data_IF_388198249535
#
_entry.id   IF_388198249535
#
_cell.length_a   1.000
_cell.length_b   1.000
_cell.length_c   1.000
_cell.angle_alpha   90.00
_cell.angle_beta   90.00
_cell.angle_gamma   90.00
#
_symmetry.space_group_name_H-M   'P 1'
#
loop_
_entity.id
_entity.type
_entity.pdbx_description
1 polymer ?
#
# COMPACT_ATOMS: atom_id res chain seq x y z
N UNK A 1 -11.18 -32.85 36.12
CA UNK A 1 -9.70 -31.82 36.22
C UNK A 1 -10.35 -30.52 35.19
N UNK A 2 -11.22 -29.50 35.37
CA UNK A 2 -11.09 -28.23 34.42
C UNK A 2 -10.19 -27.67 34.65
N UNK A 3 -8.81 -27.31 33.54
CA UNK A 3 -8.08 -26.58 33.26
C UNK A 3 -8.51 -25.41 33.13
N UNK A 4 -8.45 -24.02 34.32
CA UNK A 4 -9.29 -22.69 34.37
C UNK A 4 -8.18 -22.09 33.04
N UNK A 5 -8.66 -21.60 31.97
CA UNK A 5 -8.09 -21.35 30.93
C UNK A 5 -7.91 -20.02 31.48
N UNK A 6 -6.68 -19.18 31.83
CA UNK A 6 -6.36 -17.80 32.43
C UNK A 6 -7.08 -16.84 30.53
N UNK A 7 -8.30 -16.35 30.98
CA UNK A 7 -8.64 -15.35 29.99
C UNK A 7 -7.42 -13.45 30.13
N UNK A 8 -6.81 -14.02 29.63
CA UNK A 8 -5.93 -12.70 29.54
C UNK A 8 -6.53 -12.06 28.87
N UNK A 9 -7.04 -10.74 29.64
CA UNK A 9 -7.55 -9.21 29.64
C UNK A 9 -6.25 -8.81 28.53
N UNK A 10 -7.09 -9.00 27.24
CA UNK A 10 -6.33 -8.33 26.06
C UNK A 10 -6.35 -6.91 26.78
N UNK A 11 -4.67 -6.33 26.82
CA UNK A 11 -4.93 -4.83 27.12
C UNK A 11 -4.93 -4.55 25.89
N UNK A 12 -5.56 -3.32 25.63
CA UNK A 12 -5.53 -2.32 24.22
C UNK A 12 -4.13 -1.64 24.56
N UNK A 13 -3.21 -2.33 23.77
CA UNK A 13 -2.07 -1.49 23.75
C UNK A 13 -2.44 -0.23 22.88
N UNK A 14 -2.52 0.93 23.49
CA UNK A 14 -2.50 2.46 23.28
C UNK A 14 -1.69 2.16 21.94
N UNK A 15 -1.82 3.19 21.14
CA UNK A 15 -1.19 3.79 19.67
C UNK A 15 -0.16 3.83 20.36
N UNK A 16 1.04 3.12 20.22
CA UNK A 16 2.45 3.83 20.52
C UNK A 16 2.80 5.02 19.58
N UNK A 17 2.70 5.29 20.20
CA UNK A 17 2.48 7.23 19.64
C UNK A 17 4.29 7.15 19.04
N UNK A 18 4.06 7.04 17.54
CA UNK A 18 4.86 6.99 16.60
C UNK A 18 4.16 7.27 15.42
N UNK A 19 4.88 7.68 14.56
CA UNK A 19 4.75 7.69 12.69
C UNK A 19 4.74 6.19 12.30
N UNK A 20 4.31 5.73 11.93
CA UNK A 20 3.82 4.39 10.96
C UNK A 20 4.80 4.86 9.75
N UNK A 21 5.78 3.71 9.64
CA UNK A 21 6.69 3.80 8.34
C UNK A 21 6.55 2.66 7.44
N UNK A 22 6.19 3.17 6.30
CA UNK A 22 6.09 2.59 4.92
C UNK A 22 7.21 1.98 4.38
N UNK A 23 6.70 1.55 3.27
CA UNK A 23 8.14 1.11 2.82
C UNK A 23 9.04 2.07 2.12
N UNK A 24 8.85 3.21 2.08
CA UNK A 24 9.49 4.42 1.47
C UNK A 24 10.82 4.71 2.60
N UNK A 25 10.27 4.41 3.98
CA UNK A 25 11.71 4.43 5.01
C UNK A 25 12.86 3.64 4.75
N UNK A 26 12.22 2.61 4.67
CA UNK A 26 12.71 0.65 4.35
C UNK A 26 13.35 0.78 2.77
N UNK A 27 13.78 1.89 2.05
CA UNK A 27 14.23 1.43 0.86
C UNK A 27 15.56 1.36 0.87
N UNK A 28 16.24 0.64 0.15
CA UNK A 28 18.12 0.87 0.18
C UNK A 28 18.20 2.31 -0.87
N UNK A 29 19.29 2.82 -0.11
CA UNK A 29 20.03 4.13 -0.49
C UNK A 29 19.46 4.17 -1.93
N UNK A 30 19.38 5.31 -2.83
CA UNK A 30 19.40 5.48 -4.20
C UNK A 30 20.99 5.73 -4.15
N UNK A 31 21.67 4.76 -5.36
CA UNK A 31 22.80 5.19 -5.69
C UNK A 31 23.08 6.59 -6.69
N UNK A 32 23.70 6.84 -5.72
CA UNK A 32 24.15 8.78 -6.45
C UNK A 32 25.32 8.33 -7.76
N UNK A 33 24.90 7.89 -8.40
CA UNK A 33 25.67 7.39 -9.84
C UNK A 33 25.39 8.97 -10.62
N UNK A 34 26.56 9.82 -10.63
CA UNK A 34 26.71 10.66 -11.65
C UNK A 34 27.03 10.51 -13.32
N UNK A 35 25.64 10.05 -13.60
CA UNK A 35 25.87 9.05 -14.77
C UNK A 35 25.70 10.65 -16.18
N UNK A 36 27.15 11.05 -16.47
CA UNK A 36 27.26 12.30 -17.77
C UNK A 36 26.12 11.37 -18.44
N UNK A 37 25.38 12.16 -19.00
CA UNK A 37 24.53 11.56 -20.19
C UNK A 37 25.35 11.93 -21.09
N UNK A 38 25.87 11.02 -21.64
CA UNK A 38 26.30 11.22 -23.37
C UNK A 38 25.40 11.18 -24.47
N UNK A 39 25.61 11.66 -25.48
CA UNK A 39 24.05 11.35 -26.59
C UNK A 39 24.00 9.67 -26.44
N UNK A 40 23.02 9.18 -27.12
CA UNK A 40 23.14 7.93 -28.06
C UNK A 40 24.18 7.98 -28.94
N UNK A 41 25.11 6.78 -29.26
CA UNK A 41 25.49 6.35 -29.81
C UNK A 41 25.37 4.95 -30.86
N UNK A 42 24.13 4.42 -30.44
CA UNK A 42 23.69 3.29 -30.80
C UNK A 42 21.94 3.60 -31.37
N UNK A 43 21.19 3.37 -32.66
CA UNK A 43 19.85 3.14 -32.55
C UNK A 43 19.03 1.75 -31.71
N UNK A 44 17.87 2.34 -31.29
CA UNK A 44 16.93 1.21 -30.81
C UNK A 44 16.69 -0.25 -31.56
N UNK A 45 17.08 0.12 -33.10
CA UNK A 45 17.21 -1.20 -34.13
C UNK A 45 15.43 -0.51 -34.27
N UNK A 46 15.22 -1.92 -34.62
CA UNK A 46 13.32 -2.15 -35.26
C UNK A 46 12.36 -1.08 -34.73
N UNK A 47 12.91 -0.88 -32.91
CA UNK A 47 11.40 -0.07 -32.35
C UNK A 47 11.68 1.85 -33.07
N UNK A 48 12.85 1.97 -33.58
CA UNK A 48 12.96 3.56 -33.94
C UNK A 48 12.46 3.61 -35.08
N UNK A 49 11.75 2.80 -35.99
CA UNK A 49 10.84 2.14 -36.90
C UNK A 49 9.44 2.65 -36.71
N UNK A 50 9.03 2.11 -35.62
CA UNK A 50 7.85 2.38 -35.09
C UNK A 50 7.36 3.88 -35.12
N UNK A 51 6.13 4.33 -35.86
CA UNK A 51 5.34 6.29 -35.71
C UNK A 51 5.12 5.96 -33.79
N UNK A 52 5.86 7.15 -33.80
CA UNK A 52 5.88 7.47 -32.17
C UNK A 52 4.79 7.27 -31.22
N UNK A 53 3.44 7.29 -32.08
CA UNK A 53 2.57 6.79 -31.40
C UNK A 53 2.24 5.79 -31.23
N UNK A 54 2.17 4.72 -32.11
CA UNK A 54 2.54 3.66 -31.59
C UNK A 54 3.69 2.64 -30.58
N UNK A 55 4.96 3.75 -30.77
CA UNK A 55 5.85 3.51 -29.58
C UNK A 55 5.18 4.18 -28.00
N UNK A 56 4.75 5.41 -28.37
CA UNK A 56 3.98 5.45 -26.87
C UNK A 56 2.88 4.87 -26.39
N UNK A 57 2.25 4.12 -27.14
CA UNK A 57 0.99 3.22 -26.79
C UNK A 57 1.56 1.96 -26.40
N UNK A 58 2.38 1.64 -26.92
CA UNK A 58 3.71 0.33 -26.54
C UNK A 58 4.03 0.63 -25.24
N UNK A 59 5.00 1.38 -24.69
CA UNK A 59 5.56 2.02 -23.61
C UNK A 59 4.83 1.96 -22.40
N UNK A 60 3.11 2.55 -22.76
CA UNK A 60 1.82 2.67 -21.50
C UNK A 60 1.43 1.69 -21.20
N UNK A 61 1.87 0.72 -21.85
CA UNK A 61 0.86 -1.18 -21.68
C UNK A 61 2.04 -1.62 -20.69
N UNK A 62 3.46 -1.74 -21.47
CA UNK A 62 4.49 -2.64 -20.88
C UNK A 62 4.22 -1.97 -19.34
N UNK A 63 4.46 -3.83 -18.26
CA UNK A 63 4.68 -3.58 -16.95
C UNK A 63 5.82 -3.10 -16.69
N UNK A 64 5.91 -2.22 -15.34
CA UNK A 64 6.99 -1.50 -14.96
C UNK A 64 8.42 -2.39 -14.57
N UNK A 65 8.86 -3.42 -14.69
CA UNK A 65 9.91 -4.27 -14.58
C UNK A 65 10.31 -4.20 -16.41
N UNK A 66 9.45 -4.85 -17.08
CA UNK A 66 9.61 -4.66 -18.89
C UNK A 66 9.73 -3.01 -19.06
N UNK A 67 9.61 -2.37 -18.59
CA UNK A 67 9.67 -0.79 -19.05
C UNK A 67 11.12 -0.50 -18.73
N UNK A 68 11.36 -0.55 -17.44
CA UNK A 68 12.40 -0.18 -16.94
C UNK A 68 13.87 -1.45 -17.27
N UNK A 69 13.61 -2.37 -17.55
CA UNK A 69 14.33 -3.54 -18.75
C UNK A 69 14.98 -2.61 -19.94
N UNK A 70 13.89 -2.38 -20.32
CA UNK A 70 13.64 -1.50 -21.70
C UNK A 70 14.90 -0.17 -21.72
N UNK A 71 14.49 0.43 -20.47
CA UNK A 71 15.39 1.99 -20.28
C UNK A 71 16.57 1.16 -19.60
N UNK A 72 17.04 0.53 -19.47
CA UNK A 72 18.44 -0.27 -19.46
C UNK A 72 19.25 -0.57 -20.47
N UNK A 73 18.77 -0.93 -21.42
CA UNK A 73 19.15 -1.13 -22.60
C UNK A 73 20.15 -1.10 -23.51
N UNK A 74 19.66 0.40 -23.88
CA UNK A 74 20.75 1.51 -24.05
C UNK A 74 20.37 2.89 -24.09
N UNK A 75 21.06 3.65 -24.32
CA UNK A 75 21.37 5.11 -24.41
C UNK A 75 19.59 5.95 -24.73
N UNK A 76 19.53 4.84 -26.08
CA UNK A 76 18.20 5.43 -27.61
C UNK A 76 16.92 4.89 -26.79
N UNK A 77 16.99 3.56 -26.02
CA UNK A 77 15.83 3.78 -25.50
C UNK A 77 15.54 4.06 -23.89
N UNK A 78 16.73 4.67 -23.43
CA UNK A 78 16.43 4.95 -22.07
C UNK A 78 15.84 6.72 -22.54
N UNK A 79 16.20 7.15 -23.70
CA UNK A 79 15.66 8.17 -23.93
C UNK A 79 14.41 8.47 -23.99
N UNK A 80 13.76 7.11 -24.78
CA UNK A 80 12.49 6.87 -25.67
C UNK A 80 11.86 6.73 -24.12
N UNK A 81 12.09 5.88 -23.31
CA UNK A 81 10.90 6.03 -21.69
C UNK A 81 11.37 7.00 -20.92
N UNK A 82 12.16 7.89 -20.75
CA UNK A 82 12.67 9.10 -20.17
C UNK A 82 11.76 10.46 -20.85
N UNK A 83 11.17 10.09 -22.25
CA UNK A 83 10.38 11.28 -23.03
C UNK A 83 9.07 10.88 -23.25
N UNK A 84 8.83 9.21 -22.25
CA UNK A 84 7.39 8.85 -22.81
C UNK A 84 6.93 10.22 -21.41
N UNK A 85 5.63 10.44 -21.34
CA UNK A 85 4.72 11.68 -20.88
C UNK A 85 4.36 11.27 -19.62
N UNK A 86 3.63 9.73 -19.28
CA UNK A 86 3.27 9.46 -18.26
C UNK A 86 4.49 8.72 -17.44
N UNK A 87 5.32 8.03 -17.82
CA UNK A 87 6.51 7.71 -17.22
C UNK A 87 7.75 8.94 -16.76
N UNK A 88 7.68 10.03 -17.32
CA UNK A 88 8.51 11.22 -16.88
C UNK A 88 7.59 11.50 -15.66
N UNK A 89 6.37 11.53 -15.78
CA UNK A 89 5.23 11.88 -14.59
C UNK A 89 5.66 11.58 -13.65
N UNK A 90 5.42 9.75 -13.81
CA UNK A 90 5.49 8.93 -12.26
C UNK A 90 7.50 9.16 -11.91
N UNK A 91 8.16 9.29 -12.80
CA UNK A 91 9.77 9.38 -12.13
C UNK A 91 10.17 10.63 -11.34
N UNK A 92 9.50 11.98 -12.00
CA UNK A 92 9.13 12.99 -10.94
C UNK A 92 8.51 13.38 -9.76
N UNK A 93 7.53 12.20 -9.66
CA UNK A 93 6.52 12.58 -8.18
C UNK A 93 6.25 11.50 -7.67
N UNK A 94 6.39 10.37 -7.80
CA UNK A 94 6.29 8.62 -7.59
C UNK A 94 7.77 8.10 -7.29
N UNK A 95 8.58 8.76 -7.57
CA UNK A 95 9.80 7.82 -7.70
C UNK A 95 10.03 6.97 -6.16
N UNK A 96 9.48 7.02 -5.02
CA UNK A 96 9.54 6.16 -3.93
C UNK A 96 8.65 5.15 -4.14
N UNK A 97 7.72 5.13 -4.63
CA UNK A 97 6.63 4.47 -5.24
C UNK A 97 7.28 3.24 -6.13
N UNK A 98 7.78 3.92 -7.46
CA UNK A 98 8.34 2.91 -8.33
C UNK A 98 9.60 2.60 -8.13
N UNK A 99 10.19 2.79 -7.01
CA UNK A 99 11.77 1.86 -6.56
C UNK A 99 11.00 1.01 -5.67
N UNK A 100 9.54 1.11 -4.59
CA UNK A 100 9.07 0.32 -3.93
C UNK A 100 8.74 -0.82 -4.72
N UNK A 101 8.26 -0.59 -5.61
CA UNK A 101 7.59 -1.71 -6.86
C UNK A 101 8.76 -2.49 -7.50
N UNK A 102 9.94 -1.77 -7.54
CA UNK A 102 11.16 -2.57 -7.91
C UNK A 102 12.07 -3.19 -6.86
N UNK A 103 11.79 -3.14 -5.82
CA UNK A 103 12.55 -3.54 -4.56
C UNK A 103 11.49 -4.62 -4.23
N UNK A 104 10.44 -4.09 -4.18
CA UNK A 104 9.54 -5.46 -3.24
C UNK A 104 9.21 -6.59 -4.58
N UNK A 105 9.44 -5.87 -5.66
CA UNK A 105 9.35 -7.06 -7.00
C UNK A 105 7.78 -7.18 -7.47
N UNK A 106 6.83 -5.89 -7.48
CA UNK A 106 5.39 -6.00 -7.64
C UNK A 106 5.37 -5.32 -9.30
N UNK A 107 6.58 -5.16 -9.62
CA UNK A 107 6.66 -4.22 -10.94
C UNK A 107 5.96 -5.02 -12.38
N UNK A 108 6.36 -6.65 -12.14
CA UNK A 108 5.61 -7.03 -13.44
C UNK A 108 3.97 -7.40 -13.47
N UNK A 109 3.19 -6.71 -12.18
CA UNK A 109 1.79 -6.99 -11.86
C UNK A 109 1.41 -5.32 -12.42
N UNK A 110 2.86 -4.36 -12.50
CA UNK A 110 1.90 -3.38 -12.70
C UNK A 110 2.52 -2.25 -13.68
N UNK A 111 1.23 -2.25 -14.79
CA UNK A 111 1.64 -1.18 -16.00
C UNK A 111 2.08 0.39 -15.96
N UNK A 112 2.83 1.00 -16.19
CA UNK A 112 3.01 2.25 -16.92
C UNK A 112 1.70 2.75 -16.68
N UNK A 113 0.34 2.76 -17.18
CA UNK A 113 -0.75 3.13 -17.10
C UNK A 113 -1.30 3.64 -15.96
N UNK A 114 -1.59 1.62 -15.65
CA UNK A 114 -2.01 1.43 -14.20
C UNK A 114 -1.34 2.33 -13.05
N UNK A 115 -0.02 2.70 -13.43
CA UNK A 115 0.70 3.29 -12.20
C UNK A 115 0.43 4.93 -12.41
N UNK A 116 0.36 5.68 -13.61
CA UNK A 116 0.02 6.79 -13.82
C UNK A 116 -2.09 7.16 -13.39
N UNK A 117 -2.63 6.54 -13.99
CA UNK A 117 -4.04 6.53 -13.46
C UNK A 117 -4.19 6.64 -11.74
N UNK A 118 -3.69 5.71 -11.28
CA UNK A 118 -3.46 5.74 -9.68
C UNK A 118 -2.85 6.73 -9.09
N UNK A 119 -1.81 7.22 -9.83
CA UNK A 119 -1.48 9.03 -9.88
C UNK A 119 -2.60 10.23 -9.66
N UNK A 120 -3.18 9.92 -10.74
CA UNK A 120 -4.40 10.89 -10.88
C UNK A 120 -5.76 10.40 -10.37
N UNK A 121 -5.56 9.42 -9.63
CA UNK A 121 -7.05 9.65 -8.45
C UNK A 121 -6.85 9.93 -7.34
N UNK A 122 -7.67 10.66 -6.66
CA UNK A 122 -7.59 11.30 -5.48
C UNK A 122 -7.96 10.71 -4.30
N UNK A 123 -9.10 9.52 -4.74
CA UNK A 123 -9.97 9.04 -3.85
C UNK A 123 -9.66 7.46 -3.70
N UNK A 124 -9.62 7.07 -2.42
CA UNK A 124 -9.52 5.65 -1.91
C UNK A 124 -10.19 4.35 -2.73
N UNK A 125 -9.73 3.14 -3.39
CA UNK A 125 -10.79 2.91 -4.33
C UNK A 125 -11.23 1.66 -3.40
N UNK A 126 -11.30 1.89 -1.77
CA UNK A 126 -12.01 0.88 -0.67
C UNK A 126 -13.43 1.49 -0.59
N UNK A 127 -12.70 3.46 0.29
CA UNK A 127 -14.11 3.90 1.08
C UNK A 127 -14.70 5.41 0.18
N UNK A 128 -14.01 5.82 -0.86
CA UNK A 128 -14.19 6.33 -1.38
C UNK A 128 -13.57 8.24 -0.80
N UNK A 129 -12.72 8.13 0.32
CA UNK A 129 -12.39 9.07 0.86
C UNK A 129 -10.86 9.47 0.14
N UNK A 130 -10.29 10.68 0.47
CA UNK A 130 -9.02 11.00 -0.16
C UNK A 130 -8.05 10.03 0.32
N UNK A 131 -7.10 9.38 -0.46
CA UNK A 131 -6.18 8.57 -0.31
C UNK A 131 -4.65 9.12 -0.57
N UNK A 132 -4.04 8.95 0.64
CA UNK A 132 -2.21 9.05 0.55
C UNK A 132 -1.45 8.07 0.13
N UNK A 133 -1.70 6.75 0.18
CA UNK A 133 -1.30 6.14 -0.34
C UNK A 133 -1.54 5.13 -1.46
N UNK A 134 0.12 4.29 -2.11
CA UNK A 134 -0.73 3.38 -3.31
C UNK A 134 -0.06 2.15 -2.37
N UNK A 135 -1.13 1.34 -2.54
CA UNK A 135 -0.79 -0.15 -2.46
C UNK A 135 -0.18 -0.89 -3.57
N UNK A 136 1.20 -1.22 -3.70
CA UNK A 136 1.91 -2.08 -4.35
C UNK A 136 1.83 -3.25 -4.86
N UNK A 137 0.48 -3.73 -4.15
CA UNK A 137 0.75 -5.22 -4.70
C UNK A 137 0.15 -5.55 -6.05
N UNK A 138 -1.45 -4.35 -5.87
CA UNK A 138 -2.06 -4.22 -6.57
C UNK A 138 -2.41 -2.55 -7.58
N UNK A 139 -1.50 -2.37 -7.30
CA UNK A 139 -1.52 -0.30 -7.58
C UNK A 139 -2.47 0.11 -7.25
N UNK A 140 -3.63 0.19 -6.03
CA UNK A 140 -4.86 0.57 -5.70
C UNK A 140 -4.56 1.79 -5.02
N UNK A 141 -4.93 3.00 -5.23
CA UNK A 141 -5.08 4.11 -4.08
C UNK A 141 -5.98 3.84 -2.53
N UNK A 142 -4.91 3.96 -1.71
CA UNK A 142 -5.67 3.92 -0.51
C UNK A 142 -5.41 4.95 0.66
N UNK A 143 -6.62 5.07 1.27
CA UNK A 143 -6.04 5.85 2.35
C UNK A 143 -5.91 5.60 3.64
N UNK A 144 -5.03 6.50 4.60
CA UNK A 144 -4.45 5.69 5.79
C UNK A 144 -5.35 4.70 7.02
N UNK A 145 -6.66 4.84 6.88
CA UNK A 145 -7.74 4.67 7.63
C UNK A 145 -7.74 2.64 6.89
N UNK A 146 -7.87 2.62 5.59
CA UNK A 146 -8.73 1.48 5.27
C UNK A 146 -7.05 1.06 5.01
N UNK A 147 -5.71 1.47 4.73
CA UNK A 147 -4.81 0.86 5.19
C UNK A 147 -4.18 0.14 6.59
N UNK A 148 -4.44 1.11 7.37
CA UNK A 148 -4.63 0.23 8.66
C UNK A 148 -5.70 -0.82 9.58
N UNK A 149 -6.92 -0.67 8.65
CA UNK A 149 -8.02 -1.31 9.08
C UNK A 149 -8.14 -2.64 8.26
N UNK A 150 -8.73 -2.32 6.59
CA UNK A 150 -9.15 -3.04 5.52
C UNK A 150 -8.58 -4.12 5.80
N UNK A 151 -9.10 -4.96 5.25
CA UNK A 151 -8.56 -6.52 5.33
C UNK A 151 -8.00 -6.48 4.37
N UNK A 152 -8.50 -5.86 3.03
CA UNK A 152 -8.06 -6.23 1.47
C UNK A 152 -6.42 -5.49 1.22
N UNK A 153 -6.22 -4.89 2.18
CA UNK A 153 -5.04 -4.10 2.16
C UNK A 153 -3.85 -5.03 3.20
N UNK A 154 -4.15 -5.62 3.64
CA UNK A 154 -3.23 -6.70 4.44
C UNK A 154 -3.18 -8.18 3.56
N UNK A 155 -2.04 -8.09 3.23
CA UNK A 155 -1.01 -9.04 1.97
C UNK A 155 -0.68 -10.34 3.46
N UNK A 156 -0.98 -11.38 2.88
CA UNK A 156 -1.07 -13.04 3.78
C UNK A 156 0.81 -13.37 3.36
N UNK A 157 1.17 -14.02 4.43
CA UNK A 157 2.42 -15.36 3.63
C UNK A 157 1.86 -15.78 3.44
N UNK A 158 2.58 -16.99 1.91
CA UNK A 158 2.12 -17.97 1.47
C UNK A 158 1.24 -19.06 1.93
N UNK A 159 2.04 -19.39 3.00
CA UNK A 159 1.99 -20.36 3.78
C UNK A 159 0.54 -20.22 4.42
N UNK A 160 0.70 -19.11 4.85
CA UNK A 160 -0.84 -18.86 5.67
C UNK A 160 -1.93 -18.78 4.56
N UNK A 161 -2.21 -18.24 3.58
CA UNK A 161 -2.42 -18.03 2.46
C UNK A 161 -3.09 -19.52 1.52
N UNK A 162 -2.69 -20.34 1.84
CA UNK A 162 -2.17 -21.78 1.08
C UNK A 162 -3.42 -22.27 2.28
N UNK A 163 -3.37 -22.31 3.55
CA UNK A 163 -4.19 -23.07 4.79
C UNK A 163 -5.69 -22.34 4.17
N UNK A 164 -5.96 -20.89 4.49
CA UNK A 164 -6.84 -20.24 4.41
C UNK A 164 -7.54 -20.07 3.46
N UNK A 165 -7.43 -20.18 2.34
CA UNK A 165 -7.95 -19.94 1.06
C UNK A 165 -7.54 -21.46 0.30
N UNK A 166 -7.29 -22.75 0.75
CA UNK A 166 -7.06 -23.99 0.13
C UNK A 166 -6.61 -23.95 -0.80
N UNK A 167 -5.47 -23.73 -1.18
CA UNK A 167 -4.51 -23.24 -2.41
C UNK A 167 -3.56 -24.00 -2.28
N UNK A 168 -3.30 -24.32 -3.11
CA UNK A 168 -1.36 -24.70 -3.41
C UNK A 168 -0.46 -23.48 -3.32
N UNK A 169 0.79 -23.37 -2.88
CA UNK A 169 1.36 -22.63 -2.93
C UNK A 169 1.76 -22.36 -4.73
N UNK A 170 1.86 -23.26 -5.23
CA UNK A 170 2.20 -22.93 -6.77
C UNK A 170 1.39 -21.93 -7.17
N UNK A 171 0.14 -21.93 -7.22
CA UNK A 171 -1.13 -21.19 -7.29
C UNK A 171 -1.03 -19.74 -7.20
N UNK A 172 -0.57 -20.10 -5.56
CA UNK A 172 -0.50 -18.70 -5.27
C UNK A 172 0.25 -17.79 -5.74
N UNK A 173 1.76 -18.45 -5.97
CA UNK A 173 2.62 -17.75 -7.12
C UNK A 173 2.51 -16.89 -8.07
N UNK A 174 1.52 -17.80 -8.84
CA UNK A 174 0.96 -16.93 -10.01
C UNK A 174 0.11 -15.67 -9.89
N UNK A 175 -0.68 -16.02 -8.59
CA UNK A 175 -1.09 -13.95 -7.76
C UNK A 175 -0.10 -12.95 -7.84
N UNK A 176 -1.03 -12.14 -7.88
CA UNK A 176 -0.25 -10.39 -7.60
C UNK A 176 0.52 -10.88 -5.78
N UNK A 177 1.67 -10.67 -6.14
CA UNK A 177 2.84 -11.14 -4.72
C UNK A 177 3.72 -9.88 -4.38
N UNK A 178 4.31 -9.99 -3.55
CA UNK A 178 5.94 -9.34 -3.28
C UNK A 178 6.30 -10.26 -2.33
N UNK A 179 7.87 -9.54 -2.66
CA UNK A 179 9.01 -9.79 -1.11
C UNK A 179 9.24 -8.93 -0.07
N UNK A 180 8.48 -8.79 1.10
CA UNK A 180 8.28 -7.53 1.89
C UNK A 180 9.85 -7.54 2.08
N UNK A 181 10.62 -6.29 2.29
CA UNK A 181 12.01 -5.63 3.02
C UNK A 181 12.02 -6.07 4.11
N UNK A 182 13.02 -6.35 4.58
CA UNK A 182 13.40 -6.14 6.32
C UNK A 182 13.54 -4.79 6.70
N UNK A 183 12.51 -4.79 7.86
CA UNK A 183 12.46 -2.95 8.04
C UNK A 183 11.20 -3.26 9.48
N UNK A 184 11.37 -1.97 10.30
CA UNK A 184 10.43 -1.95 11.15
C UNK A 184 9.26 -0.63 10.04
N UNK A 185 7.64 -1.57 10.25
CA UNK A 185 6.83 -0.55 9.34
C UNK A 185 5.67 -0.48 10.67
N UNK A 186 5.69 -0.70 11.82
CA UNK A 186 4.78 0.07 12.99
C UNK A 186 5.75 -0.20 14.50
N UNK A 187 5.51 0.00 15.31
CA UNK A 187 6.23 0.68 16.58
C UNK A 187 6.98 -0.58 17.54
N UNK A 188 6.13 -1.39 17.14
CA UNK A 188 6.02 -2.42 17.85
C UNK A 188 6.34 -4.30 17.10
N UNK A 189 6.84 -3.92 16.03
CA UNK A 189 6.28 -4.48 14.48
C UNK A 189 7.13 -4.72 13.22
N UNK A 190 8.35 -5.41 13.18
CA UNK A 190 9.29 -5.70 12.26
C UNK A 190 9.75 -6.42 11.84
N UNK A 191 9.72 -6.78 10.43
CA UNK A 191 10.14 -7.62 9.50
C UNK A 191 11.29 -7.77 9.79
N UNK A 192 12.36 -9.03 9.89
CA UNK A 192 13.25 -9.18 10.15
C UNK A 192 14.16 -9.88 9.37
N UNK A 193 13.55 -10.71 7.98
CA UNK A 193 13.67 -11.76 6.95
C UNK A 193 12.40 -11.48 6.21
N UNK A 194 13.21 -11.42 4.62
CA UNK A 194 12.49 -11.58 3.70
C UNK A 194 11.12 -12.43 3.75
N UNK A 195 10.08 -12.06 3.76
CA UNK A 195 8.84 -12.92 3.32
C UNK A 195 8.17 -12.47 2.16
N UNK A 196 7.39 -12.98 1.69
CA UNK A 196 6.84 -13.61 0.44
C UNK A 196 5.41 -13.14 1.07
N UNK A 197 4.96 -12.39 0.03
CA UNK A 197 3.53 -12.22 0.97
C UNK A 197 2.39 -11.50 -0.76
N UNK A 198 1.40 -12.56 -0.56
CA UNK A 198 0.18 -12.61 -1.28
C UNK A 198 -0.98 -11.22 -1.26
N UNK A 199 -1.25 -11.43 -2.45
CA UNK A 199 -2.61 -9.90 -1.79
C UNK A 199 -3.51 -10.63 -1.69
N UNK A 200 -4.73 -10.42 -0.77
CA UNK A 200 -5.33 -10.96 0.14
C UNK A 200 -6.71 -11.33 -1.20
N UNK A 201 -6.97 -10.23 -1.96
CA UNK A 201 -8.50 -10.50 -2.55
C UNK A 201 -8.22 -11.62 -3.84
N UNK A 202 -6.75 -11.23 -4.61
CA UNK A 202 -6.14 -12.04 -5.10
C UNK A 202 -6.26 -13.31 -5.54
N UNK A 203 -6.01 -13.77 -3.87
CA UNK A 203 -5.90 -15.05 -3.06
C UNK A 203 -7.37 -15.66 -2.61
N UNK A 204 -8.27 -14.71 -2.17
CA UNK A 204 -9.74 -15.13 -2.19
C UNK A 204 -10.57 -15.75 -3.23
N UNK A 205 -10.02 -13.93 -4.73
CA UNK A 205 -10.99 -14.61 -5.71
C UNK A 205 -10.44 -16.38 -6.19
N UNK A 206 -8.75 -16.80 -6.36
CA UNK A 206 -8.41 -17.49 -6.99
C UNK A 206 -9.20 -19.10 -5.73
N UNK A 207 -9.26 -18.98 -4.37
CA UNK A 207 -9.59 -19.85 -3.61
C UNK A 207 -11.43 -20.30 -4.20
N UNK A 208 -12.31 -19.32 -4.44
CA UNK A 208 -13.05 -18.98 -4.51
C UNK A 208 -13.67 -19.83 -6.25
N UNK A 209 -12.86 -19.38 -6.87
CA UNK A 209 -12.74 -20.20 -8.44
C UNK A 209 -12.61 -21.53 -8.56
N UNK A 210 -11.72 -21.77 -7.40
CA UNK A 210 -10.92 -23.22 -7.52
C UNK A 210 -12.16 -24.26 -6.73
N UNK A 211 -12.71 -23.64 -5.59
CA UNK A 211 -13.27 -24.43 -4.61
C UNK A 211 -14.86 -24.47 -5.40
N UNK A 212 -15.21 -23.39 -6.32
CA UNK A 212 -16.67 -22.47 -6.82
C UNK A 212 -17.23 -21.48 -5.98
N UNK A 213 -17.60 -21.79 -4.55
CA UNK A 213 -18.24 -21.03 -3.88
C UNK A 213 -16.93 -20.71 -2.60
N UNK A 214 -17.13 -19.32 -1.94
CA UNK A 214 -16.85 -19.13 -0.56
C UNK A 214 -16.70 -20.17 0.35
N UNK A 215 -17.87 -20.74 0.68
CA UNK A 215 -18.79 -21.59 1.86
C UNK A 215 -17.86 -22.61 1.45
N UNK A 216 -17.04 -23.09 0.20
CA UNK A 216 -17.08 -24.66 -0.20
C UNK A 216 -15.28 -24.56 0.44
N UNK A 217 -15.03 -23.14 0.31
CA UNK A 217 -13.11 -23.08 0.33
C UNK A 217 -13.09 -23.11 2.47
N UNK A 218 -14.25 -22.52 2.72
CA UNK A 218 -13.97 -22.57 4.20
C UNK A 218 -14.37 -24.16 4.69
N UNK A 219 -14.93 -24.83 4.21
CA UNK A 219 -14.99 -26.57 4.90
C UNK A 219 -14.51 -27.34 4.21
N UNK A 220 -13.51 -26.95 3.60
CA UNK A 220 -12.01 -27.96 3.66
C UNK A 220 -11.34 -28.08 5.02
N UNK A 221 -10.94 -29.68 4.70
CA UNK A 221 -10.61 -30.32 6.05
C UNK A 221 -9.19 -30.05 6.86
N UNK A 222 -8.78 -28.90 6.09
CA UNK A 222 -7.32 -28.16 6.69
C UNK A 222 -8.13 -27.19 7.83
N UNK A 223 -9.36 -26.51 7.89
CA UNK A 223 -9.82 -25.79 8.89
C UNK A 223 -10.09 -26.15 10.28
N UNK A 224 -9.74 -27.48 10.73
CA UNK A 224 -9.92 -27.82 11.74
C UNK A 224 -9.34 -27.58 12.73
N UNK A 225 -7.87 -27.37 12.74
CA UNK A 225 -6.85 -26.39 13.37
C UNK A 225 -6.60 -25.65 13.80
N UNK A 226 -7.28 -24.78 12.71
CA UNK A 226 -7.33 -23.08 13.03
C UNK A 226 -8.33 -22.44 13.64
N UNK A 227 -9.49 -23.37 13.82
CA UNK A 227 -11.07 -23.10 13.82
C UNK A 227 -11.72 -21.79 14.77
N UNK A 228 -10.93 -21.55 15.86
CA UNK A 228 -12.03 -20.65 16.46
C UNK A 228 -11.18 -19.01 16.99
N UNK A 229 -9.74 -19.15 16.56
CA UNK A 229 -9.19 -17.54 16.91
C UNK A 229 -9.22 -16.56 15.47
N UNK A 230 -8.59 -17.37 14.19
CA UNK A 230 -8.38 -16.93 13.15
C UNK A 230 -9.24 -16.75 12.35
N UNK A 231 -10.25 -17.35 12.41
CA UNK A 231 -11.51 -17.14 11.79
C UNK A 231 -12.92 -16.09 12.51
N UNK A 232 -12.61 -16.26 13.52
CA UNK A 232 -13.52 -14.76 14.57
C UNK A 232 -12.60 -13.74 14.16
N UNK A 233 -11.05 -13.99 14.11
CA UNK A 233 -10.32 -13.03 14.07
C UNK A 233 -10.52 -11.97 12.26
N UNK A 234 -10.30 -12.75 11.29
CA UNK A 234 -10.28 -12.42 9.83
C UNK A 234 -11.94 -11.75 9.62
N UNK A 235 -13.26 -12.45 10.52
CA UNK A 235 -14.16 -12.01 10.32
C UNK A 235 -15.05 -10.91 10.93
N UNK A 236 -14.42 -10.78 11.95
CA UNK A 236 -14.28 -9.38 12.72
C UNK A 236 -13.17 -7.93 12.58
N UNK A 237 -12.04 -8.83 11.77
CA UNK A 237 -11.10 -7.33 11.68
C UNK A 237 -10.09 -7.22 12.88
N UNK A 238 -10.07 -8.61 13.67
CA UNK A 238 -9.16 -8.56 14.51
C UNK A 238 -7.94 -9.18 13.80
N UNK A 239 -6.87 -8.86 13.38
CA UNK A 239 -5.89 -9.57 12.85
C UNK A 239 -4.75 -9.37 13.71
N UNK A 240 -3.97 -10.58 13.67
CA UNK A 240 -2.83 -10.51 14.74
C UNK A 240 -1.45 -9.41 14.41
N UNK A 241 -0.83 -9.19 15.31
CA UNK A 241 -0.17 -8.09 15.35
C UNK A 241 0.33 -7.57 14.09
N UNK A 242 1.48 -8.67 13.76
CA UNK A 242 2.45 -8.56 12.53
C UNK A 242 1.64 -8.25 11.58
N UNK A 243 0.09 -8.64 11.02
CA UNK A 243 -0.60 -8.00 10.05
C UNK A 243 -0.46 -6.59 9.52
N UNK A 244 -0.35 -5.68 10.72
CA UNK A 244 -0.48 -4.55 10.70
C UNK A 244 0.54 -3.95 9.72
N UNK A 245 1.80 -4.53 9.89
CA UNK A 245 2.99 -3.67 9.34
C UNK A 245 3.58 -4.87 7.63
N UNK A 246 2.53 -5.64 7.78
CA UNK A 246 2.48 -6.23 6.39
C UNK A 246 2.08 -5.01 4.94
N UNK A 247 0.66 -4.78 5.77
CA UNK A 247 0.22 -3.95 4.75
C UNK A 247 0.87 -2.34 4.71
N UNK A 248 1.59 -1.85 5.37
CA UNK A 248 2.59 -0.46 5.17
C UNK A 248 3.91 -0.94 4.55
N UNK A 249 4.36 -2.41 4.80
CA UNK A 249 5.40 -2.66 3.56
C UNK A 249 5.01 -2.63 2.68
N UNK A 250 3.78 -3.27 2.20
CA UNK A 250 2.99 -3.01 0.64
C UNK A 250 2.55 -1.75 0.33
N UNK A 251 2.92 -0.43 0.91
CA UNK A 251 2.70 0.77 1.03
C UNK A 251 3.94 1.89 0.18
N UNK A 252 3.73 2.84 -0.34
CA UNK A 252 4.57 4.30 -0.51
C UNK A 252 3.68 5.39 -0.41
N UNK A 253 3.82 6.45 0.37
CA UNK A 253 3.07 7.80 0.26
C UNK A 253 2.97 8.21 -1.29
N UNK A 254 2.00 8.48 -1.39
CA UNK A 254 2.42 9.37 -2.77
C UNK A 254 0.93 10.29 -3.18
N UNK A 255 1.68 11.32 -3.38
CA UNK A 255 0.78 12.72 -3.75
C UNK A 255 -0.21 12.16 -4.89
N UNK A 256 -1.72 13.17 -4.66
CA UNK A 256 -2.40 12.34 -6.53
C UNK A 256 -2.04 13.52 -6.96
N UNK A 257 -1.73 13.80 -8.85
CA UNK A 257 -2.00 14.58 -9.55
C UNK A 257 -3.46 14.94 -9.83
N UNK A 258 -3.66 16.31 -10.01
CA UNK A 258 -5.00 16.76 -10.18
C UNK A 258 -4.69 16.97 -11.91
N UNK A 259 -5.31 16.12 -12.23
CA UNK A 259 -5.57 16.74 -13.85
C UNK A 259 -5.46 17.87 -14.53
N UNK A 260 -6.73 18.49 -13.56
CA UNK A 260 -7.54 20.01 -13.73
C UNK A 260 -6.21 21.17 -13.62
N UNK A 261 -5.83 20.97 -12.53
CA UNK A 261 -4.64 22.20 -12.03
C UNK A 261 -3.42 21.49 -12.53
N UNK A 262 -3.10 20.59 -13.68
CA UNK A 262 -1.79 20.15 -13.81
C UNK A 262 -0.62 20.15 -12.06
N UNK A 263 -0.97 20.16 -10.53
CA UNK A 263 -0.26 19.88 -9.48
C UNK A 263 -0.82 18.61 -9.01
N UNK A 264 0.35 18.33 -8.06
CA UNK A 264 0.53 17.50 -7.25
C UNK A 264 0.31 18.10 -5.83
N UNK A 265 -0.59 17.50 -5.04
CA UNK A 265 -1.38 17.42 -4.13
C UNK A 265 -1.24 16.49 -2.70
N UNK A 266 -0.47 17.02 -1.95
CA UNK A 266 -0.07 16.40 -0.56
C UNK A 266 -1.45 15.98 0.42
N UNK A 267 -1.34 15.39 1.44
CA UNK A 267 -2.43 15.08 2.03
C UNK A 267 -1.58 15.30 3.34
N UNK A 268 -2.46 15.69 4.53
CA UNK A 268 -1.88 16.09 5.92
C UNK A 268 -3.08 15.21 6.74
N UNK A 269 -2.75 14.99 8.03
CA UNK A 269 -2.97 14.84 8.92
C UNK A 269 -3.76 16.25 9.81
N UNK A 270 -4.38 15.64 10.91
CA UNK A 270 -4.95 16.99 11.47
C UNK A 270 -4.17 17.02 12.85
N UNK A 271 -3.09 17.93 13.54
CA UNK A 271 -2.44 17.58 14.58
C UNK A 271 -2.79 17.56 15.65
N UNK A 272 -4.32 18.29 15.81
CA UNK A 272 -4.99 18.40 17.17
C UNK A 272 -5.90 16.82 17.19
N UNK A 273 -6.51 16.36 15.93
CA UNK A 273 -6.79 14.98 16.32
C UNK A 273 -5.58 14.03 16.27
N UNK A 274 -4.22 13.87 15.89
CA UNK A 274 -3.16 13.03 16.12
C UNK A 274 -2.90 13.07 17.57
N UNK A 275 -3.37 14.14 18.40
CA UNK A 275 -2.72 13.97 19.87
C UNK A 275 -3.85 13.65 20.84
N UNK A 276 -4.99 13.01 19.74
CA UNK A 276 -6.35 12.41 20.72
C UNK A 276 -6.54 10.74 19.94
N UNK A 277 -5.53 10.35 19.62
CA UNK A 277 -5.94 9.07 19.43
C UNK A 277 -7.17 8.08 19.77
N UNK A 278 -7.23 8.09 21.42
CA UNK A 278 -8.20 7.00 22.07
C UNK A 278 -9.60 7.39 22.18
N UNK A 279 -10.08 8.12 21.75
CA UNK A 279 -11.52 8.44 21.32
C UNK A 279 -12.05 8.19 20.31
N UNK A 280 -12.05 6.79 19.94
CA UNK A 280 -12.99 6.33 18.93
C UNK A 280 -14.48 5.54 19.43
N UNK A 281 -15.21 6.02 19.73
CA UNK A 281 -16.77 5.37 19.72
C UNK A 281 -16.84 5.68 18.39
N UNK A 282 -16.97 4.58 17.26
CA UNK A 282 -17.23 4.13 16.29
C UNK A 282 -17.43 4.57 15.03
N UNK A 283 -18.21 5.66 15.84
CA UNK A 283 -18.86 6.32 14.62
C UNK A 283 -18.53 7.80 13.73
N UNK A 284 -17.36 8.44 14.50
CA UNK A 284 -17.23 9.52 14.20
C UNK A 284 -16.41 9.97 12.50
N UNK A 285 -17.28 10.80 11.75
CA UNK A 285 -16.01 11.64 10.81
C UNK A 285 -15.43 12.51 11.08
N UNK A 286 -14.80 12.09 12.49
CA UNK A 286 -13.52 12.54 12.77
C UNK A 286 -12.61 11.72 13.46
N UNK A 287 -11.92 10.93 12.78
CA UNK A 287 -10.46 10.37 13.23
C UNK A 287 -9.37 10.84 12.77
N UNK A 288 -8.36 10.64 13.85
CA UNK A 288 -7.09 10.92 13.93
C UNK A 288 -6.13 10.08 12.60
N UNK A 289 -7.06 9.24 11.60
CA UNK A 289 -6.68 8.49 10.70
C UNK A 289 -7.02 9.28 9.52
N UNK A 290 -7.71 10.30 9.38
CA UNK A 290 -8.32 10.59 8.02
C UNK A 290 -6.78 11.91 7.72
N UNK A 291 -6.75 11.96 6.25
CA UNK A 291 -5.57 12.62 5.50
C UNK A 291 -6.86 13.71 5.01
N UNK A 292 -6.38 14.96 4.77
CA UNK A 292 -6.59 15.87 4.01
C UNK A 292 -6.13 16.30 3.05
N UNK A 293 -6.30 17.47 2.11
CA UNK A 293 -6.35 18.28 1.05
C UNK A 293 -5.96 19.38 2.06
N UNK A 294 -5.22 20.33 1.35
CA UNK A 294 -5.11 21.72 2.54
C UNK A 294 -6.45 22.49 2.53
N UNK A 295 -6.82 22.26 1.51
CA UNK A 295 -8.70 22.79 1.25
C UNK A 295 -10.00 22.05 2.43
N UNK A 296 -9.22 20.54 2.56
CA UNK A 296 -10.44 19.93 3.03
C UNK A 296 -10.33 19.97 4.59
N UNK A 297 -8.98 20.09 4.90
CA UNK A 297 -8.01 20.24 5.91
C UNK A 297 -8.95 21.89 6.86
N UNK A 298 -8.67 22.68 6.18
CA UNK A 298 -8.93 24.22 6.47
C UNK A 298 -10.39 24.18 6.88
N UNK A 299 -11.56 23.42 6.11
CA UNK A 299 -12.65 23.17 6.38
C UNK A 299 -12.73 22.07 7.88
N UNK A 300 -11.87 20.97 7.85
CA UNK A 300 -12.49 20.31 9.08
C UNK A 300 -12.28 20.77 10.09
N UNK A 301 -10.66 21.98 10.29
CA UNK A 301 -10.34 22.49 11.62
C UNK A 301 -11.77 23.35 12.10
N UNK A 302 -12.68 24.10 11.33
CA UNK A 302 -13.39 24.30 11.71
C UNK A 302 -15.01 23.55 12.34
N UNK A 303 -14.50 22.62 12.38
CA UNK A 303 -15.97 21.19 12.60
C UNK A 303 -14.52 20.49 13.55
N UNK A 304 -13.38 20.49 14.36
CA UNK A 304 -12.58 20.14 14.63
C UNK A 304 -13.20 19.69 15.88
N UNK A 305 -13.17 18.70 16.58
CA UNK A 305 -13.72 18.60 18.08
C UNK A 305 -12.46 18.98 18.88
N UNK A 306 -11.15 18.38 18.52
CA UNK A 306 -9.70 18.83 19.52
C UNK A 306 -9.31 20.54 19.04
N UNK A 307 -10.13 21.18 18.38
CA UNK A 307 -9.39 22.32 18.16
C UNK A 307 -9.27 23.55 19.43
N UNK A 308 -8.25 24.18 20.17
CA UNK A 308 -8.02 24.78 20.89
C UNK A 308 -7.68 23.82 22.74
N UNK A 309 -7.89 22.68 22.42
CA UNK A 309 -6.95 21.71 23.66
C UNK A 309 -5.71 21.50 23.52
N UNK A 310 -5.33 21.62 24.65
CA UNK A 310 -3.83 21.39 24.73
C UNK A 310 -3.67 19.96 25.67
N UNK A 311 -3.08 19.38 25.42
CA UNK A 311 -2.58 18.07 26.35
C UNK A 311 -1.66 18.47 27.47
N UNK A 312 -2.58 19.27 28.71
CA UNK A 312 -1.69 19.48 29.83
C UNK A 312 -2.04 18.10 30.86
N UNK A 313 -0.85 17.13 31.12
CA UNK A 313 -1.14 16.09 32.00
C UNK A 313 -2.08 15.17 32.02
N UNK A 314 -2.91 14.69 31.08
CA UNK A 314 -3.96 13.62 31.18
C UNK A 314 -4.98 13.80 31.79
N UNK A 315 -5.68 15.67 31.90
CA UNK A 315 -6.53 16.13 31.92
C UNK A 315 -7.66 17.43 30.68
N UNK A 316 -8.83 17.01 30.30
CA UNK A 316 -9.17 17.48 29.38
C UNK A 316 -9.95 19.08 29.84
N UNK A 317 -8.90 19.91 29.71
CA UNK A 317 -9.45 21.75 30.27
C UNK A 317 -10.03 22.22 29.20
N UNK A 318 -11.40 22.71 29.13
CA UNK A 318 -11.38 24.11 27.70
C UNK A 318 -11.33 25.07 28.28
N UNK A 319 -10.57 26.27 27.17
CA UNK A 319 -10.59 27.55 27.57
C UNK A 319 -11.81 28.15 27.53
N UNK A 320 -11.70 28.92 28.43
CA UNK A 320 -12.89 30.18 29.13
C UNK A 320 -12.16 30.67 27.97
#
# INVERSE_FOLDING_TARGET
MGQQFSVHRYRFLSFDKGPVSTLDENLPPFPRISRRRRPPSASAGSLDRLPTELLHQTLTHLDIRSLINLRLTNRRTSEIVDYHPQFKAISAHARNALRGILAIGTGRWITCATLYETLCTSQCGYCGTQGGYIYLITCKRVCFKCLSLCRFCHPLPLDTAAIVFSLDVSILRTLPHMTALPGTYAPSETITEPVILVDFDAAKTAGTQFHGTYKHMVYHEGLRCLDRLVLLGIERGFVAEDARSASFAAASRVPWFNKKTRKFEDLSFCDECLQHPEEADGRARSSWRVQYTEASLVKHKRTCRFQGLRLRSGTLIQRR
#
